data_IF_050518004371
#
_entry.id   IF_050518004371
#
_cell.length_a   1.000
_cell.length_b   1.000
_cell.length_c   1.000
_cell.angle_alpha   90.00
_cell.angle_beta   90.00
_cell.angle_gamma   90.00
#
_symmetry.space_group_name_H-M   'P 1'
#
loop_
_entity.id
_entity.type
_entity.pdbx_description
1 polymer ?
#
# COMPACT_ATOMS: atom_id res chain seq x y z
N UNK A 1 44.77 -24.64 2.51
CA UNK A 1 44.70 -23.01 3.10
C UNK A 1 44.38 -21.82 2.16
N UNK A 2 43.54 -21.91 1.50
CA UNK A 2 43.13 -20.91 0.52
C UNK A 2 42.14 -19.84 1.15
N UNK A 3 42.84 -18.79 0.18
CA UNK A 3 42.53 -17.76 0.81
C UNK A 3 41.44 -16.94 0.07
N UNK A 4 40.18 -16.65 0.59
CA UNK A 4 39.40 -16.04 0.32
C UNK A 4 39.53 -14.38 0.38
N UNK A 5 39.64 -14.01 -1.14
CA UNK A 5 39.46 -12.20 -0.87
C UNK A 5 37.96 -11.91 -1.08
N UNK A 6 38.30 -10.85 0.39
CA UNK A 6 37.82 -10.47 1.00
C UNK A 6 37.40 -9.20 -0.07
N UNK A 7 36.39 -8.68 -0.89
CA UNK A 7 36.35 -7.85 -1.55
C UNK A 7 35.17 -7.14 -0.92
N UNK A 8 35.75 -6.05 0.01
CA UNK A 8 35.25 -5.35 0.66
C UNK A 8 34.96 -4.24 -1.14
N UNK A 9 33.38 -4.27 -1.33
CA UNK A 9 32.68 -3.08 -1.61
C UNK A 9 31.98 -2.34 -0.90
N UNK A 10 32.35 -1.78 0.33
CA UNK A 10 31.45 -0.59 0.49
C UNK A 10 31.47 0.58 -0.28
N UNK A 11 30.00 0.88 -0.27
CA UNK A 11 29.41 2.16 -1.15
C UNK A 11 29.71 2.27 -2.54
N UNK A 12 28.42 1.98 -3.28
CA UNK A 12 27.57 2.80 -4.13
C UNK A 12 26.18 3.33 -4.07
N UNK A 13 26.33 3.82 -2.86
CA UNK A 13 25.40 4.64 -2.28
C UNK A 13 24.95 5.69 -3.19
N UNK A 14 23.78 5.62 -4.39
CA UNK A 14 23.28 6.68 -5.11
C UNK A 14 24.27 7.00 -6.46
N UNK A 15 24.31 6.88 -7.58
CA UNK A 15 24.25 7.86 -8.47
C UNK A 15 23.64 6.54 -9.87
N UNK A 16 21.98 6.42 -9.92
CA UNK A 16 21.77 5.99 -11.04
C UNK A 16 19.90 6.72 -10.93
N UNK A 17 19.72 7.65 -12.00
CA UNK A 17 18.57 8.30 -12.29
C UNK A 17 17.05 6.86 -12.28
N UNK A 18 17.44 5.89 -12.82
CA UNK A 18 16.71 4.77 -12.68
C UNK A 18 16.02 4.17 -11.20
N UNK A 19 17.18 4.55 -10.55
CA UNK A 19 16.71 3.92 -9.08
C UNK A 19 15.44 4.75 -8.48
N UNK A 20 15.95 5.93 -8.54
CA UNK A 20 15.11 7.16 -8.06
C UNK A 20 13.97 6.60 -8.75
N UNK A 21 13.82 6.82 -9.79
CA UNK A 21 12.41 6.42 -10.84
C UNK A 21 11.69 5.57 -10.23
N UNK A 22 12.49 4.08 -10.00
CA UNK A 22 11.68 3.27 -9.48
C UNK A 22 11.32 3.50 -7.70
N UNK A 23 11.89 3.96 -7.05
CA UNK A 23 11.50 4.21 -5.64
C UNK A 23 9.76 5.43 -5.76
N UNK A 24 10.34 6.28 -6.97
CA UNK A 24 8.87 6.91 -7.26
C UNK A 24 7.61 6.61 -7.27
N UNK A 25 8.25 5.82 -8.69
CA UNK A 25 7.09 5.42 -9.32
C UNK A 25 6.34 4.45 -7.80
N UNK A 26 7.45 3.64 -7.20
CA UNK A 26 6.82 2.30 -5.77
C UNK A 26 5.67 3.11 -4.96
N UNK A 27 5.71 4.78 -5.13
CA UNK A 27 5.56 5.38 -4.01
C UNK A 27 4.19 5.95 -4.74
N UNK A 28 4.16 6.34 -5.85
CA UNK A 28 3.05 6.34 -6.59
C UNK A 28 1.93 5.43 -6.49
N UNK A 29 1.92 4.57 -6.76
CA UNK A 29 1.51 3.19 -6.88
C UNK A 29 0.41 3.22 -5.41
N UNK A 30 1.53 3.16 -4.38
CA UNK A 30 1.50 2.52 -3.27
C UNK A 30 -0.04 3.86 -2.71
N UNK A 31 0.35 5.61 -3.14
CA UNK A 31 -0.31 6.84 -2.87
C UNK A 31 -1.63 6.47 -3.34
N UNK A 32 -1.64 6.07 -4.72
CA UNK A 32 -3.13 5.61 -5.40
C UNK A 32 -3.59 4.44 -4.68
N UNK A 33 -3.23 3.60 -4.28
CA UNK A 33 -3.87 2.56 -3.59
C UNK A 33 -4.32 3.28 -2.28
N UNK A 34 -3.77 3.65 -1.59
CA UNK A 34 -4.02 4.13 -0.27
C UNK A 34 -5.20 5.32 -0.96
N UNK A 35 -5.48 6.37 -1.65
CA UNK A 35 -6.43 7.16 -1.60
C UNK A 35 -7.30 6.61 -2.31
N UNK A 36 -7.53 5.35 -3.25
CA UNK A 36 -8.73 4.81 -3.69
C UNK A 36 -9.29 4.28 -2.52
N UNK A 37 -8.06 3.54 -1.46
CA UNK A 37 -8.62 3.04 0.01
C UNK A 37 -9.77 4.24 0.30
N UNK A 38 -9.28 5.60 0.84
CA UNK A 38 -9.95 6.36 1.39
C UNK A 38 -11.03 7.12 0.74
N UNK A 39 -11.42 6.81 -0.56
CA UNK A 39 -13.03 7.38 -1.27
C UNK A 39 -13.16 6.29 -0.91
N UNK A 40 -13.33 5.08 -1.12
CA UNK A 40 -14.25 3.87 -0.89
C UNK A 40 -14.80 4.19 0.70
N UNK A 41 -13.78 4.09 1.70
CA UNK A 41 -13.96 4.59 2.78
C UNK A 41 -15.06 5.51 3.05
N UNK A 42 -14.61 6.05 2.23
CA UNK A 42 -15.66 7.76 2.63
C UNK A 42 -17.08 7.55 1.97
N UNK A 43 -17.08 6.98 0.99
CA UNK A 43 -18.09 6.71 -0.20
C UNK A 43 -19.22 5.12 1.03
N UNK A 44 -18.78 4.68 1.35
CA UNK A 44 -19.26 3.71 2.55
C UNK A 44 -19.54 4.10 3.82
N UNK A 45 -19.39 4.98 4.25
CA UNK A 45 -19.26 5.37 5.24
C UNK A 45 -21.15 6.10 5.45
N UNK A 46 -21.70 5.72 4.95
CA UNK A 46 -23.19 6.34 4.87
C UNK A 46 -24.55 4.84 4.97
N UNK A 47 -23.77 3.66 4.94
CA UNK A 47 -24.39 2.31 5.08
C UNK A 47 -23.97 1.65 6.25
N UNK A 48 -24.75 0.78 6.38
CA UNK A 48 -24.65 0.28 7.74
C UNK A 48 -23.88 -1.23 7.87
N UNK A 49 -23.17 -0.86 9.20
CA UNK A 49 -21.65 -1.36 9.81
C UNK A 49 -20.91 -2.89 8.56
N UNK A 50 -21.80 -3.64 8.67
CA UNK A 50 -21.96 -4.76 7.85
C UNK A 50 -21.27 -4.98 6.31
N UNK A 51 -22.21 -3.82 5.98
CA UNK A 51 -21.89 -3.36 4.55
C UNK A 51 -21.06 -2.48 4.45
N UNK A 52 -20.71 -1.49 5.48
CA UNK A 52 -19.13 -1.05 5.49
C UNK A 52 -17.93 -1.85 5.56
N UNK A 53 -18.24 -2.79 6.02
CA UNK A 53 -17.03 -3.65 6.53
C UNK A 53 -16.62 -4.44 5.39
N UNK A 54 -17.76 -5.50 4.19
CA UNK A 54 -17.43 -6.00 3.55
C UNK A 54 -17.50 -5.40 2.00
N UNK A 55 -17.87 -4.01 1.86
CA UNK A 55 -17.47 -2.72 0.32
C UNK A 55 -16.08 -2.70 1.52
N UNK A 56 -15.60 -2.57 2.10
CA UNK A 56 -13.93 -2.26 2.70
C UNK A 56 -13.35 -2.96 2.20
N UNK A 57 -12.90 -4.26 2.87
CA UNK A 57 -12.45 -5.71 2.99
C UNK A 57 -12.62 -6.33 1.36
N UNK A 58 -13.71 -6.07 0.74
CA UNK A 58 -13.77 -6.68 -0.53
C UNK A 58 -13.09 -5.69 -1.46
N UNK A 59 -13.03 -4.58 -1.49
CA UNK A 59 -12.20 -3.34 -2.87
C UNK A 59 -10.49 -3.63 -1.91
N UNK A 60 -10.39 -3.94 -0.88
CA UNK A 60 -8.73 -3.73 -0.65
C UNK A 60 -8.40 -5.36 -1.31
N UNK A 61 -9.09 -6.33 -1.51
CA UNK A 61 -8.48 -7.70 -2.25
C UNK A 61 -8.71 -7.66 -3.43
N UNK A 62 -9.56 -6.75 -4.60
CA UNK A 62 -9.55 -6.10 -5.53
C UNK A 62 -8.14 -5.15 -6.28
N UNK A 63 -7.71 -4.20 -4.92
CA UNK A 63 -6.86 -3.61 -4.84
C UNK A 63 -5.51 -4.03 -4.72
N UNK A 64 -5.54 -5.16 -4.32
CA UNK A 64 -3.93 -5.97 -3.99
C UNK A 64 -3.58 -6.70 -5.31
N UNK A 65 -4.58 -7.38 -5.68
CA UNK A 65 -4.61 -7.77 -7.28
C UNK A 65 -4.32 -7.05 -8.08
N UNK A 66 -4.73 -5.61 -7.96
CA UNK A 66 -4.54 -4.53 -9.23
C UNK A 66 -2.62 -4.08 -8.88
N UNK A 67 -2.55 -3.69 -7.52
CA UNK A 67 -1.19 -3.86 -7.24
C UNK A 67 -0.11 -4.53 -7.67
N UNK A 68 -0.56 -5.96 -7.35
CA UNK A 68 0.72 -6.72 -8.00
C UNK A 68 0.21 -6.69 -9.72
N UNK A 69 -0.83 -6.73 -10.28
CA UNK A 69 -0.43 -6.80 -11.47
C UNK A 69 0.34 -5.11 -12.28
N UNK A 70 0.47 -4.21 -11.76
CA UNK A 70 0.76 -2.91 -12.14
C UNK A 70 2.15 -3.58 -11.88
N UNK A 71 2.58 -4.15 -10.67
CA UNK A 71 4.04 -4.25 -9.81
C UNK A 71 4.57 -5.59 -10.75
N UNK A 72 4.10 -6.35 -11.55
CA UNK A 72 4.47 -7.01 -12.47
C UNK A 72 4.46 -6.43 -14.12
N UNK A 73 3.73 -5.54 -14.33
CA UNK A 73 4.13 -4.49 -15.89
C UNK A 73 5.40 -4.19 -15.42
N UNK A 74 5.58 -3.22 -14.14
CA UNK A 74 6.59 -2.30 -13.91
C UNK A 74 7.89 -3.08 -13.66
N UNK A 75 7.70 -4.68 -13.33
CA UNK A 75 8.98 -5.34 -13.68
C UNK A 75 9.23 -5.88 -15.05
N UNK A 76 8.30 -6.34 -15.77
CA UNK A 76 8.77 -6.90 -16.87
C UNK A 76 8.49 -5.99 -17.88
N UNK A 77 8.19 -5.13 -17.89
CA UNK A 77 8.07 -4.12 -19.53
C UNK A 77 9.19 -3.06 -19.13
N UNK A 78 8.89 -2.40 -17.99
CA UNK A 78 9.50 -1.12 -17.77
C UNK A 78 11.02 -1.64 -17.50
N UNK A 79 11.68 -2.79 -17.58
CA UNK A 79 12.97 -3.18 -16.49
C UNK A 79 13.43 -2.49 -15.54
N UNK A 80 12.58 -2.33 -14.41
CA UNK A 80 12.89 -1.36 -13.34
C UNK A 80 13.74 -2.16 -12.81
N UNK A 81 14.97 -1.53 -11.90
CA UNK A 81 15.77 -2.12 -10.68
C UNK A 81 15.01 -2.48 -9.41
N UNK A 82 14.61 -4.23 -10.17
CA UNK A 82 14.10 -5.30 -8.50
C UNK A 82 13.71 -4.69 -7.55
N UNK A 83 15.31 -4.60 -6.86
CA UNK A 83 15.59 -4.26 -5.39
C UNK A 83 15.35 -2.83 -4.95
N UNK A 84 15.27 -1.64 -5.57
CA UNK A 84 14.75 -1.01 -5.40
C UNK A 84 13.04 -0.50 -5.42
N UNK A 85 12.23 -1.28 -6.75
CA UNK A 85 11.46 -0.95 -6.47
C UNK A 85 10.42 -1.54 -5.56
N UNK A 86 10.99 -3.05 -5.61
CA UNK A 86 10.37 -3.58 -4.46
C UNK A 86 10.95 -3.56 -2.73
N UNK A 87 12.16 -2.90 -2.42
CA UNK A 87 11.80 -2.18 -1.12
C UNK A 87 11.05 -0.86 -0.78
N UNK A 88 11.31 0.13 -2.20
CA UNK A 88 9.78 1.05 -1.99
C UNK A 88 8.89 0.58 -2.09
N UNK A 89 8.08 -0.15 -2.57
CA UNK A 89 7.33 -0.40 -2.51
C UNK A 89 6.78 -1.15 -1.30
N UNK A 90 7.29 -2.18 -0.86
CA UNK A 90 7.11 -2.85 0.55
C UNK A 90 7.07 -2.00 1.60
N UNK A 91 7.75 -0.27 1.74
CA UNK A 91 7.80 0.28 2.57
C UNK A 91 6.50 1.15 2.55
N UNK A 92 6.23 1.88 1.19
CA UNK A 92 4.92 2.42 1.02
C UNK A 92 3.80 1.22 1.39
N UNK A 93 3.69 0.28 0.69
CA UNK A 93 2.84 -0.49 1.28
C UNK A 93 2.51 -0.75 2.91
N UNK A 94 3.88 -0.70 3.70
CA UNK A 94 3.46 -0.71 5.21
C UNK A 94 3.08 0.27 5.93
N UNK A 95 3.53 1.45 5.26
CA UNK A 95 3.14 3.09 5.75
C UNK A 95 1.87 3.11 5.55
N UNK A 96 1.15 3.04 4.24
CA UNK A 96 -0.28 3.80 3.43
C UNK A 96 -1.30 2.75 4.23
N UNK A 97 -0.88 1.24 4.47
CA UNK A 97 -2.14 0.42 4.84
C UNK A 97 -2.35 0.59 6.35
N UNK A 98 -0.95 0.99 7.06
CA UNK A 98 -0.87 1.28 8.33
C UNK A 98 -2.13 2.59 8.99
N UNK A 99 -1.39 3.32 7.39
CA UNK A 99 -2.30 4.61 7.45
C UNK A 99 -4.38 4.33 7.44
N UNK A 100 -4.51 3.31 6.59
CA UNK A 100 -5.45 3.15 6.25
C UNK A 100 -6.52 2.62 7.38
N UNK A 101 -6.07 1.45 7.95
CA UNK A 101 -6.06 0.50 9.02
C UNK A 101 -6.94 1.48 9.99
N UNK A 102 -5.96 2.31 10.34
CA UNK A 102 -6.20 3.38 11.71
C UNK A 102 -7.36 4.21 11.14
N UNK A 103 -7.40 4.86 9.61
CA UNK A 103 -8.35 5.31 9.14
C UNK A 103 -9.62 4.59 9.51
N UNK A 104 -9.81 3.39 9.50
CA UNK A 104 -11.10 3.01 9.15
C UNK A 104 -11.29 2.52 10.68
N UNK A 105 -10.38 2.18 11.43
CA UNK A 105 -10.87 1.51 12.71
C UNK A 105 -11.52 3.10 13.64
N UNK A 106 -10.91 4.29 13.12
CA UNK A 106 -11.92 5.71 13.65
C UNK A 106 -12.91 5.62 12.89
N UNK A 107 -13.01 5.17 11.40
CA UNK A 107 -14.35 5.16 11.02
C UNK A 107 -15.15 4.56 11.08
N UNK A 108 -14.91 3.23 11.64
CA UNK A 108 -15.77 2.23 12.36
C UNK A 108 -16.38 2.16 13.50
N UNK A 109 -15.54 2.76 14.13
CA UNK A 109 -16.00 3.08 15.60
C UNK A 109 -17.27 4.09 15.78
N UNK A 110 -17.10 5.26 14.54
CA UNK A 110 -18.32 6.00 14.48
C UNK A 110 -19.81 5.36 14.28
N UNK A 111 -19.34 4.73 13.06
CA UNK A 111 -20.34 3.73 12.54
C UNK A 111 -20.85 3.51 13.62
N UNK A 112 -20.39 2.24 14.43
CA UNK A 112 -20.82 1.84 15.31
C UNK A 112 -21.67 2.57 16.78
N UNK A 113 -20.89 3.36 16.75
CA UNK A 113 -21.70 4.22 18.14
C UNK A 113 -23.27 4.59 17.16
N UNK A 114 -23.03 5.59 16.17
CA UNK A 114 -24.43 5.78 15.94
C UNK A 114 -25.44 4.40 15.54
N UNK A 115 -25.30 3.70 14.81
CA UNK A 115 -26.33 2.48 15.56
C UNK A 115 -26.64 2.32 16.49
N UNK A 116 -25.59 2.02 17.41
CA UNK A 116 -25.95 1.89 18.81
C UNK A 116 -26.84 3.03 19.57
N UNK A 117 -26.85 4.11 19.00
CA UNK A 117 -27.90 5.42 19.10
C UNK A 117 -29.32 5.10 18.35
N UNK A 118 -29.64 4.56 17.59
CA UNK A 118 -30.31 4.04 16.08
C UNK A 118 -30.79 2.60 17.31
N UNK A 119 -30.73 1.80 17.84
CA UNK A 119 -31.21 0.76 17.92
C UNK A 119 -31.77 1.17 19.62
N UNK A 120 -31.61 2.10 20.59
CA UNK A 120 -31.35 2.28 21.85
C UNK A 120 -33.21 3.28 21.78
N UNK A 121 -33.66 4.12 20.69
CA UNK A 121 -34.71 4.71 20.78
C UNK A 121 -35.92 3.91 19.83
#
# INVERSE_FOLDING_TARGET
MRMIPLTTNNERVSDSPSNLYAIILAQVVCFVNAFSGYIIARSAYQKPFEKFVSIVLGSMSIRIMIVGAVSWWCLSILGMPQLAYSLSLAIGVFVYLFAEIVYFHVLSDKIKSREKEQNSN
#
